data_IF_657993056687
#
_entry.id   IF_657993056687
#
_cell.length_a   1.000
_cell.length_b   1.000
_cell.length_c   1.000
_cell.angle_alpha   90.00
_cell.angle_beta   90.00
_cell.angle_gamma   90.00
#
_symmetry.space_group_name_H-M   'P 1'
#
loop_
_entity.id
_entity.type
_entity.pdbx_description
1 polymer ?
#
# COMPACT_ATOMS: atom_id res chain seq x y z
N UNK A 1 -19.98 4.91 13.03
CA UNK A 1 -18.55 5.80 13.67
C UNK A 1 -18.05 6.26 12.95
N UNK A 2 -17.18 7.93 13.38
CA UNK A 2 -17.11 8.94 12.80
C UNK A 2 -15.48 9.00 13.00
N UNK A 3 -14.75 8.71 11.92
CA UNK A 3 -13.36 9.11 11.74
C UNK A 3 -13.51 10.72 11.84
N UNK A 4 -12.59 11.46 12.14
CA UNK A 4 -11.90 12.56 12.16
C UNK A 4 -11.63 13.00 11.29
N UNK A 5 -12.22 14.23 10.67
CA UNK A 5 -12.67 14.51 8.93
C UNK A 5 -11.00 14.50 8.49
N UNK A 6 -10.31 13.76 8.14
CA UNK A 6 -8.66 13.46 7.62
C UNK A 6 -8.93 14.87 6.47
N UNK A 7 -7.74 15.70 6.66
CA UNK A 7 -7.70 16.50 5.69
C UNK A 7 -6.78 15.99 4.32
N UNK A 8 -6.81 16.66 3.47
CA UNK A 8 -6.40 16.51 2.20
C UNK A 8 -4.52 16.18 2.17
N UNK A 9 -4.00 16.55 3.55
CA UNK A 9 -2.23 16.54 3.44
C UNK A 9 -2.86 15.27 4.55
N UNK A 10 -3.67 14.69 5.54
CA UNK A 10 -3.52 13.14 6.14
C UNK A 10 -3.63 12.74 4.82
N UNK A 11 -4.31 12.51 4.21
CA UNK A 11 -4.80 11.71 2.92
C UNK A 11 -3.65 11.39 1.93
N UNK A 12 -2.67 12.62 1.26
CA UNK A 12 -2.02 12.53 0.74
C UNK A 12 -0.71 11.75 1.76
N UNK A 13 -0.23 11.65 2.71
CA UNK A 13 0.93 11.62 3.81
C UNK A 13 0.35 9.56 4.12
N UNK A 14 -0.92 9.56 3.82
CA UNK A 14 -1.75 8.03 4.21
C UNK A 14 -1.21 7.67 2.72
N UNK A 15 -1.37 7.67 1.57
CA UNK A 15 -1.01 7.67 0.09
C UNK A 15 0.18 7.38 -0.14
N UNK A 16 1.12 8.06 0.38
CA UNK A 16 2.79 7.93 0.03
C UNK A 16 2.99 6.83 1.21
N UNK A 17 2.49 6.73 2.68
CA UNK A 17 2.65 5.82 3.32
C UNK A 17 2.23 4.78 3.27
N UNK A 18 1.18 4.55 2.54
CA UNK A 18 0.55 3.02 2.19
C UNK A 18 2.21 2.60 0.82
N UNK A 19 2.13 3.06 0.04
CA UNK A 19 2.97 3.49 -1.48
C UNK A 19 3.88 2.81 -1.26
N UNK A 20 4.94 3.52 -0.12
CA UNK A 20 6.12 3.21 0.41
C UNK A 20 6.51 1.73 1.39
N UNK A 21 5.23 1.23 1.89
CA UNK A 21 4.88 -0.18 2.53
C UNK A 21 5.13 -1.00 2.18
N UNK A 22 4.20 -1.05 0.48
CA UNK A 22 4.01 -2.35 -0.25
C UNK A 22 5.53 -2.31 -1.10
N UNK A 23 5.96 -1.03 -1.70
CA UNK A 23 6.99 -0.99 -2.63
C UNK A 23 7.87 -1.76 -1.82
N UNK A 24 8.57 -1.31 -0.27
CA UNK A 24 9.39 -1.73 0.33
C UNK A 24 9.18 -3.32 0.90
N UNK A 25 8.11 -3.58 0.87
CA UNK A 25 7.53 -4.85 1.33
C UNK A 25 8.35 -5.33 0.12
N UNK A 26 7.60 -5.28 -0.96
CA UNK A 26 8.50 -6.58 -2.48
C UNK A 26 10.01 -6.11 -2.23
N UNK A 27 10.55 -5.01 -2.08
CA UNK A 27 11.86 -4.62 -2.61
C UNK A 27 12.49 -5.55 -1.53
N UNK A 28 12.28 -6.01 -0.42
CA UNK A 28 12.83 -6.92 1.25
C UNK A 28 12.63 -8.40 0.78
N UNK A 29 11.80 -8.36 -0.21
CA UNK A 29 11.37 -10.14 -0.54
C UNK A 29 12.17 -10.71 -1.93
N UNK A 30 11.95 -9.63 -2.97
CA UNK A 30 12.26 -9.59 -4.42
C UNK A 30 13.83 -8.96 -4.36
N UNK A 31 15.08 -9.05 -4.57
CA UNK A 31 16.19 -8.44 -5.21
C UNK A 31 15.46 -7.68 -6.57
N UNK A 32 15.79 -6.29 -6.30
CA UNK A 32 15.78 -5.22 -7.46
C UNK A 32 16.45 -5.66 -9.02
N UNK A 33 16.88 -6.41 -9.23
CA UNK A 33 17.68 -7.02 -10.03
C UNK A 33 16.51 -8.14 -10.72
N UNK A 34 15.84 -8.84 -10.03
CA UNK A 34 15.07 -9.88 -10.38
C UNK A 34 13.55 -8.62 -11.08
N UNK A 35 13.31 -8.07 -10.44
CA UNK A 35 12.00 -6.97 -10.54
C UNK A 35 12.58 -5.79 -12.09
N UNK A 36 11.95 -6.51 -13.36
CA UNK A 36 11.46 -5.52 -14.22
C UNK A 36 11.09 -4.38 -14.32
N UNK A 37 10.04 -4.47 -13.51
CA UNK A 37 9.17 -2.95 -13.18
C UNK A 37 8.57 -3.53 -12.36
N UNK A 38 7.92 -2.40 -11.23
CA UNK A 38 6.85 -2.19 -10.00
C UNK A 38 5.90 -1.08 -10.37
N UNK A 39 5.11 -1.24 -10.41
CA UNK A 39 3.96 -0.20 -10.23
C UNK A 39 3.05 -0.89 -9.28
N UNK A 40 2.69 0.83 -8.28
CA UNK A 40 1.94 1.10 -6.91
C UNK A 40 1.28 1.74 -7.27
N UNK A 41 0.15 1.75 -6.72
CA UNK A 41 -0.82 2.45 -7.42
C UNK A 41 -2.22 2.61 -6.36
N UNK A 42 -1.95 3.80 -5.14
CA UNK A 42 -2.90 4.12 -4.22
C UNK A 42 -3.89 5.06 -4.17
N UNK A 43 -5.03 4.79 -4.01
CA UNK A 43 -6.14 5.63 -3.86
C UNK A 43 -6.69 6.15 -3.12
N UNK A 44 -7.02 6.86 -2.42
CA UNK A 44 -7.38 7.30 -0.96
C UNK A 44 -8.53 8.53 -1.39
N UNK A 45 -9.86 8.38 -0.63
CA UNK A 45 -10.87 9.04 -1.12
C UNK A 45 -11.52 9.63 0.07
N UNK A 46 -11.84 10.54 0.48
CA UNK A 46 -12.65 10.91 1.60
C UNK A 46 -14.07 12.05 1.18
N UNK A 47 -15.07 11.08 1.30
CA UNK A 47 -16.23 11.99 0.57
C UNK A 47 -17.35 11.73 1.99
N UNK A 48 -18.44 10.74 2.11
CA UNK A 48 -18.92 10.89 3.11
C UNK A 48 -18.14 9.75 4.07
N UNK A 49 -17.58 8.47 3.59
CA UNK A 49 -16.39 7.78 3.85
C UNK A 49 -15.04 7.92 4.10
N UNK A 50 -14.16 7.14 4.35
CA UNK A 50 -13.04 7.03 3.87
C UNK A 50 -12.67 5.56 3.03
N UNK A 51 -12.43 5.86 1.67
CA UNK A 51 -12.13 4.58 0.77
C UNK A 51 -11.17 4.66 0.32
N UNK A 52 -9.95 3.61 0.42
CA UNK A 52 -8.62 3.23 0.25
C UNK A 52 -8.73 1.95 -0.76
N UNK A 53 -8.27 2.37 -1.60
CA UNK A 53 -7.66 1.58 -2.90
C UNK A 53 -6.48 1.14 -3.11
N UNK A 54 -6.09 0.06 -3.16
CA UNK A 54 -4.31 0.03 -2.77
C UNK A 54 -4.40 -1.42 -4.10
N UNK A 55 -3.85 -1.09 -4.97
CA UNK A 55 -3.08 -2.15 -6.45
C UNK A 55 -1.72 -1.62 -6.43
N UNK A 56 -0.92 -3.19 -6.69
CA UNK A 56 0.10 -3.26 -6.73
C UNK A 56 0.83 -4.41 -7.78
N UNK A 57 1.70 -3.86 -8.69
CA UNK A 57 1.86 -5.04 -9.80
C UNK A 57 2.98 -4.86 -10.08
N UNK A 58 3.97 -6.46 -10.24
CA UNK A 58 5.04 -6.64 -10.23
C UNK A 58 5.40 -7.25 -11.18
N UNK A 59 6.46 -7.21 -12.15
CA UNK A 59 7.10 -7.31 -13.33
C UNK A 59 8.43 -8.13 -12.84
N UNK A 60 8.19 -9.38 -12.70
CA UNK A 60 9.73 -9.84 -12.73
C UNK A 60 10.15 -10.58 -13.63
N UNK A 61 11.74 -10.65 -13.67
CA UNK A 61 12.22 -11.53 -15.05
C UNK A 61 12.13 -12.65 -14.80
N UNK A 62 11.83 -12.93 -16.47
CA UNK A 62 11.46 -14.54 -17.00
C UNK A 62 12.07 -15.60 -16.31
N UNK A 63 13.22 -15.47 -15.40
CA UNK A 63 13.99 -16.21 -14.42
C UNK A 63 13.50 -16.26 -13.13
N UNK A 64 13.20 -15.46 -13.04
CA UNK A 64 12.75 -15.26 -11.45
C UNK A 64 11.84 -16.26 -10.82
N UNK A 65 12.21 -16.63 -9.40
CA UNK A 65 11.68 -17.71 -8.79
C UNK A 65 10.50 -17.05 -7.68
N UNK A 66 10.65 -15.67 -8.09
CA UNK A 66 9.91 -14.82 -6.60
C UNK A 66 8.37 -15.33 -6.95
N UNK A 67 7.53 -16.01 -5.51
CA UNK A 67 5.84 -16.10 -5.29
C UNK A 67 5.63 -14.83 -5.76
N UNK A 68 4.63 -15.23 -6.69
CA UNK A 68 3.57 -13.97 -7.02
C UNK A 68 2.68 -13.75 -6.26
N UNK A 69 2.32 -14.28 -5.08
CA UNK A 69 1.85 -14.20 -3.77
C UNK A 69 2.26 -13.13 -2.71
N UNK A 70 3.31 -12.47 -3.03
CA UNK A 70 4.14 -11.15 -2.21
C UNK A 70 3.65 -10.29 -2.67
N UNK A 71 2.67 -9.56 -3.72
CA UNK A 71 1.68 -8.70 -3.87
C UNK A 71 0.62 -8.26 -2.99
N UNK A 72 -0.29 -9.70 -2.96
CA UNK A 72 -1.43 -9.97 -1.87
C UNK A 72 -0.57 -10.00 -0.44
N UNK A 73 0.33 -10.40 -0.07
CA UNK A 73 1.09 -9.79 1.18
C UNK A 73 1.57 -8.82 1.19
N UNK A 74 2.19 -7.43 0.52
CA UNK A 74 2.49 -6.29 0.67
C UNK A 74 1.31 -5.76 0.65
N UNK A 75 0.27 -5.86 -0.05
CA UNK A 75 -1.27 -5.07 0.21
C UNK A 75 -1.81 -5.48 1.71
N UNK A 76 -2.17 -6.60 1.81
CA UNK A 76 -2.60 -7.10 3.15
C UNK A 76 -2.11 -6.33 4.26
N UNK A 77 -0.18 -5.84 4.21
CA UNK A 77 0.26 -5.84 5.32
C UNK A 77 0.13 -4.19 5.13
N UNK A 78 -0.18 -3.75 4.06
CA UNK A 78 -0.12 -2.15 4.32
C UNK A 78 -2.34 -1.88 4.35
N UNK A 79 -2.94 -2.85 4.47
CA UNK A 79 -4.48 -2.61 4.89
C UNK A 79 -4.22 -2.57 6.72
N UNK A 80 -3.30 -3.64 7.05
CA UNK A 80 -2.83 -3.81 8.37
C UNK A 80 -2.45 -2.44 8.94
N UNK A 81 -1.54 -1.69 8.32
CA UNK A 81 -0.90 -0.55 8.79
C UNK A 81 -1.76 0.67 7.89
N UNK A 82 -2.59 0.51 7.72
CA UNK A 82 -3.86 1.49 7.59
C UNK A 82 -4.71 1.80 8.60
N UNK A 83 -4.79 0.48 8.75
CA UNK A 83 -6.18 0.26 10.30
C UNK A 83 -5.50 0.58 11.56
N UNK A 84 -4.16 0.45 11.88
CA UNK A 84 -3.50 0.71 13.08
C UNK A 84 -2.88 2.80 13.08
N UNK A 85 -2.99 3.17 12.15
CA UNK A 85 -3.24 4.36 11.54
C UNK A 85 -4.44 5.44 11.33
N UNK A 86 -5.72 4.17 11.27
CA UNK A 86 -6.70 5.08 11.15
C UNK A 86 -7.59 4.75 13.15
N UNK A 87 -7.03 3.98 13.82
CA UNK A 87 -7.07 3.61 14.94
C UNK A 87 -6.65 4.91 15.82
N UNK A 88 -5.62 5.48 15.76
CA UNK A 88 -5.13 6.81 16.58
C UNK A 88 -6.00 8.00 15.70
N UNK A 89 -6.63 8.27 14.40
CA UNK A 89 -7.79 9.07 13.99
C UNK A 89 -9.43 8.56 14.59
N UNK A 90 -9.23 7.07 15.35
CA UNK A 90 -10.49 6.83 16.19
C UNK A 90 -11.18 7.80 17.44
N UNK A 91 -11.68 8.47 16.99
CA UNK A 91 -12.43 8.99 18.62
C UNK A 91 -13.48 8.14 19.42
#
# INVERSE_FOLDING_TARGET
MTLRRLSRRDLDEISIFLHNTVSEYILQRVPRKEIVDLDVSVRVEYDDELSVDISAEVYLDELSDADPSIVDEAVDLAYERLEDILEDYRE
#
